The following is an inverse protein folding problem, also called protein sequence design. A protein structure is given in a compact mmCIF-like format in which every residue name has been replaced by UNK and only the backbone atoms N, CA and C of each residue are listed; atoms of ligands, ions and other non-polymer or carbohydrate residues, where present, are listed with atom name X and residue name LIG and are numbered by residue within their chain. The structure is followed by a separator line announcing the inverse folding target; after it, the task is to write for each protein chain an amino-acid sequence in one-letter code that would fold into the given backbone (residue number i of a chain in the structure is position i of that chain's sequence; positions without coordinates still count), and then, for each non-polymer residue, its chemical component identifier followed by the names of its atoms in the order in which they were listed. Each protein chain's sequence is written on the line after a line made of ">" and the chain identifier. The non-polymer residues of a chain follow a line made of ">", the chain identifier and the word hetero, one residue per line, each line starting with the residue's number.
data_IF_767422070463
#
_entry.id   IF_767422070463
#
_cell.length_a   1.000
_cell.length_b   1.000
_cell.length_c   1.000
_cell.angle_alpha   90.00
_cell.angle_beta   90.00
_cell.angle_gamma   90.00
#
_symmetry.space_group_name_H-M   'P 1'
#
loop_
_entity.id
_entity.type
_entity.pdbx_description
1 polymer ?
#
# COMPACT_ATOMS: atom_id res chain seq x y z
N UNK A 1 -16.68 -12.70 -24.68
CA UNK A 1 -17.07 -11.51 -23.92
C UNK A 1 -15.14 -11.07 -23.62
N UNK A 2 -14.46 -11.60 -22.64
CA UNK A 2 -13.09 -11.89 -22.35
C UNK A 2 -11.93 -11.49 -23.09
N UNK A 3 -11.92 -12.03 -24.09
CA UNK A 3 -10.91 -12.23 -25.08
C UNK A 3 -11.00 -10.42 -26.11
N UNK A 4 -12.19 -9.95 -26.32
CA UNK A 4 -11.94 -8.42 -26.39
C UNK A 4 -12.41 -7.49 -25.31
N UNK A 5 -12.08 -7.70 -24.30
CA UNK A 5 -12.00 -6.69 -23.27
C UNK A 5 -10.48 -6.57 -22.62
N UNK A 6 -9.98 -8.08 -22.92
CA UNK A 6 -8.49 -8.02 -22.75
C UNK A 6 -7.61 -7.43 -23.99
N UNK A 7 -7.84 -7.52 -25.09
CA UNK A 7 -7.55 -6.98 -26.33
C UNK A 7 -7.74 -5.16 -25.78
N UNK A 8 -8.76 -4.57 -25.56
CA UNK A 8 -8.90 -3.36 -25.51
C UNK A 8 -7.95 -2.54 -24.17
N UNK A 9 -8.29 -3.45 -23.09
CA UNK A 9 -7.24 -2.94 -22.27
C UNK A 9 -5.70 -3.26 -22.34
N UNK A 10 -4.85 -4.34 -23.03
CA UNK A 10 -3.70 -3.73 -23.97
C UNK A 10 -4.06 -2.61 -24.69
N UNK A 11 -4.40 -2.44 -25.38
CA UNK A 11 -4.64 -1.73 -26.63
C UNK A 11 -4.28 -0.08 -25.65
N UNK A 12 -5.35 0.35 -24.60
CA UNK A 12 -5.36 1.19 -23.79
C UNK A 12 -3.66 1.53 -23.13
N UNK A 13 -3.24 0.30 -22.77
CA UNK A 13 -2.11 0.53 -21.85
C UNK A 13 -0.93 1.21 -22.41
N UNK A 14 -0.99 0.10 -24.03
CA UNK A 14 0.13 0.71 -24.51
C UNK A 14 -0.34 2.43 -25.09
N UNK A 15 -1.26 2.66 -25.16
CA UNK A 15 -1.30 4.07 -25.70
C UNK A 15 -0.97 5.01 -24.72
N UNK A 16 -1.54 4.99 -23.06
CA UNK A 16 -1.06 5.61 -21.77
C UNK A 16 0.74 5.30 -21.62
N UNK A 17 1.10 4.29 -21.91
CA UNK A 17 2.50 3.91 -22.14
C UNK A 17 3.61 4.98 -23.17
N UNK A 18 2.78 5.22 -24.12
CA UNK A 18 3.22 6.12 -25.20
C UNK A 18 3.13 7.56 -24.68
N UNK A 19 2.39 8.07 -24.42
CA UNK A 19 1.79 9.18 -24.03
C UNK A 19 2.67 9.91 -22.75
N UNK A 20 2.87 8.63 -21.66
CA UNK A 20 4.08 9.22 -20.49
C UNK A 20 5.33 9.21 -20.96
N UNK A 21 5.65 8.52 -21.64
CA UNK A 21 6.95 8.11 -22.13
C UNK A 21 7.15 9.52 -22.84
N UNK A 22 6.46 9.75 -23.91
CA UNK A 22 6.98 11.33 -24.57
C UNK A 22 6.56 12.53 -23.68
N UNK A 23 5.92 12.43 -22.54
CA UNK A 23 5.86 13.64 -21.55
C UNK A 23 7.66 13.28 -20.78
N UNK A 24 7.56 12.37 -20.24
CA UNK A 24 9.22 12.09 -19.66
C UNK A 24 10.08 12.33 -20.00
N UNK A 25 10.11 12.26 -22.10
CA UNK A 25 11.03 12.51 -22.61
C UNK A 25 11.47 13.88 -22.99
N UNK A 26 10.37 14.28 -23.02
CA UNK A 26 10.26 16.19 -23.23
C UNK A 26 10.85 17.20 -22.30
N UNK A 27 10.44 16.90 -20.50
CA UNK A 27 11.01 16.92 -19.38
C UNK A 27 12.31 16.14 -19.40
N UNK A 28 12.72 15.54 -20.15
CA UNK A 28 13.60 15.15 -19.86
C UNK A 28 15.00 16.24 -20.70
N UNK A 29 14.51 16.75 -22.08
CA UNK A 29 15.25 17.47 -22.92
C UNK A 29 14.88 18.71 -22.29
N UNK A 30 14.06 19.22 -21.53
CA UNK A 30 14.26 20.30 -20.62
C UNK A 30 15.30 20.06 -19.09
N UNK A 31 15.24 19.36 -18.73
CA UNK A 31 16.27 19.02 -17.91
C UNK A 31 17.36 18.98 -18.15
N UNK A 32 17.85 18.47 -19.49
CA UNK A 32 18.97 18.77 -20.56
C UNK A 32 19.56 20.40 -20.70
N UNK A 33 18.77 20.93 -21.27
CA UNK A 33 18.68 21.91 -21.68
C UNK A 33 18.71 23.31 -20.88
N UNK A 34 17.82 23.50 -19.88
CA UNK A 34 17.80 24.78 -18.89
C UNK A 34 19.54 24.88 -18.34
N UNK A 35 19.79 23.83 -17.80
CA UNK A 35 20.70 23.79 -16.96
C UNK A 35 22.49 24.37 -18.16
N UNK A 36 22.19 23.56 -19.17
CA UNK A 36 23.20 23.56 -20.25
C UNK A 36 22.78 25.11 -20.66
N UNK A 37 21.87 25.83 -21.14
CA UNK A 37 22.18 27.30 -21.26
C UNK A 37 22.27 28.12 -20.20
N UNK A 38 21.79 27.82 -19.49
CA UNK A 38 21.32 29.42 -18.35
C UNK A 38 22.26 28.85 -16.94
N UNK A 39 22.87 27.85 -16.68
CA UNK A 39 23.79 27.51 -15.59
C UNK A 39 25.26 26.72 -15.80
N UNK A 40 24.78 25.85 -15.77
CA UNK A 40 26.13 24.89 -15.73
C UNK A 40 26.02 23.57 -16.73
N UNK A 41 27.16 23.73 -17.64
CA UNK A 41 26.89 23.00 -18.82
C UNK A 41 26.85 21.37 -18.37
N UNK A 42 27.97 21.63 -17.44
CA UNK A 42 27.88 20.12 -17.10
C UNK A 42 26.89 19.32 -15.83
N UNK A 43 26.35 20.17 -15.42
CA UNK A 43 24.97 19.48 -14.58
C UNK A 43 24.11 18.88 -15.77
N UNK A 44 23.56 20.07 -17.15
CA UNK A 44 22.98 19.71 -18.12
C UNK A 44 22.86 18.34 -18.67
N UNK A 45 24.33 18.08 -18.65
CA UNK A 45 25.03 16.79 -20.04
C UNK A 45 24.50 15.66 -18.71
N UNK A 46 25.46 15.97 -17.74
CA UNK A 46 24.74 14.62 -16.88
C UNK A 46 23.53 14.47 -16.33
N UNK A 47 22.51 15.46 -16.38
CA UNK A 47 21.29 15.30 -15.49
C UNK A 47 20.53 14.45 -17.23
N UNK A 48 20.86 14.88 -18.62
CA UNK A 48 20.42 14.47 -19.84
C UNK A 48 20.29 13.29 -19.70
N UNK A 49 21.86 12.74 -19.59
CA UNK A 49 22.36 11.24 -20.43
C UNK A 49 21.57 10.64 -18.98
N UNK A 50 21.66 10.85 -17.77
CA UNK A 50 21.23 9.49 -16.48
C UNK A 50 19.79 9.72 -16.95
N UNK A 51 18.61 10.31 -16.80
CA UNK A 51 17.52 10.46 -17.05
C UNK A 51 17.15 10.10 -18.76
N UNK A 52 17.87 10.31 -19.79
CA UNK A 52 17.51 9.74 -20.56
C UNK A 52 17.62 8.20 -20.92
N UNK A 53 18.66 8.03 -20.07
CA UNK A 53 19.35 6.05 -20.06
C UNK A 53 18.06 5.02 -19.19
N UNK A 54 18.04 5.80 -18.35
CA UNK A 54 16.94 5.47 -17.29
C UNK A 54 15.56 4.91 -18.22
N UNK A 55 15.01 6.41 -18.60
CA UNK A 55 13.64 6.29 -19.48
C UNK A 55 13.85 5.07 -20.69
N UNK A 56 14.90 5.29 -21.27
CA UNK A 56 15.34 4.59 -22.32
C UNK A 56 15.18 2.96 -22.12
N UNK A 57 15.90 2.71 -21.02
CA UNK A 57 16.16 1.51 -20.30
C UNK A 57 15.07 0.57 -20.08
N UNK A 58 13.98 1.65 -19.41
CA UNK A 58 12.22 1.10 -19.03
C UNK A 58 11.49 0.97 -20.11
N UNK A 59 12.18 1.73 -21.11
CA UNK A 59 10.77 1.33 -22.82
C UNK A 59 11.76 0.25 -22.80
N UNK A 60 12.78 -0.36 -23.33
CA UNK A 60 13.53 -1.19 -23.56
C UNK A 60 13.28 -2.60 -23.44
N UNK A 61 13.14 -2.87 -21.75
CA UNK A 61 13.11 -3.57 -20.90
C UNK A 61 11.68 -4.35 -20.97
N UNK A 62 10.89 -3.68 -21.79
CA UNK A 62 9.27 -4.21 -21.71
C UNK A 62 9.19 -4.44 -20.05
N UNK A 63 9.80 -4.00 -19.34
CA UNK A 63 9.40 -4.37 -17.42
C UNK A 63 7.97 -3.27 -17.04
N UNK A 64 6.83 -3.41 -18.06
CA UNK A 64 5.79 -2.96 -18.09
C UNK A 64 5.30 -2.47 -16.18
N UNK A 65 5.75 -3.50 -15.42
CA UNK A 65 5.70 -3.03 -13.55
C UNK A 65 6.52 -2.57 -12.99
N UNK A 66 8.16 -2.47 -13.87
CA UNK A 66 8.68 -1.09 -13.25
C UNK A 66 8.55 0.25 -13.76
N UNK A 67 8.01 0.04 -14.79
CA UNK A 67 7.23 1.56 -15.65
C UNK A 67 5.89 2.05 -14.36
N UNK A 68 5.04 1.35 -13.84
CA UNK A 68 4.33 1.78 -13.01
C UNK A 68 4.76 2.69 -11.97
N UNK A 69 5.96 2.11 -11.41
CA UNK A 69 6.84 2.14 -10.16
C UNK A 69 7.51 3.54 -10.39
N UNK A 70 9.02 3.25 -11.46
CA UNK A 70 9.85 4.31 -11.97
C UNK A 70 9.48 5.23 -12.16
N UNK A 71 8.46 5.42 -13.14
CA UNK A 71 8.19 6.62 -13.72
C UNK A 71 7.53 7.74 -12.76
N UNK A 72 6.67 7.58 -12.07
CA UNK A 72 6.58 8.91 -11.44
C UNK A 72 7.38 9.50 -10.46
N UNK A 73 8.33 8.54 -9.88
CA UNK A 73 9.58 9.27 -9.16
C UNK A 73 10.84 10.02 -10.07
N UNK A 74 10.97 9.09 -11.37
CA UNK A 74 11.42 10.54 -12.25
C UNK A 74 10.46 11.68 -12.50
N UNK A 75 9.84 11.12 -12.85
CA UNK A 75 8.26 12.87 -13.05
C UNK A 75 8.59 13.90 -12.01
N UNK A 76 8.38 13.29 -10.72
CA UNK A 76 8.64 14.29 -9.49
C UNK A 76 9.99 14.48 -9.42
N UNK A 77 10.86 13.97 -9.30
CA UNK A 77 12.39 14.64 -9.78
C UNK A 77 12.22 15.69 -10.80
N UNK A 78 11.95 15.48 -11.90
CA UNK A 78 11.95 16.17 -13.15
C UNK A 78 11.10 17.51 -12.65
N UNK A 79 10.16 17.72 -12.12
CA UNK A 79 9.60 19.08 -11.86
C UNK A 79 10.49 19.08 -10.65
N UNK A 80 10.41 18.83 -9.71
CA UNK A 80 11.59 19.49 -8.63
C UNK A 80 12.79 19.99 -9.23
N UNK A 81 13.36 19.10 -9.89
CA UNK A 81 14.67 19.63 -10.85
C UNK A 81 14.28 21.25 -11.36
N UNK A 82 13.17 21.15 -12.40
CA UNK A 82 12.89 22.10 -13.27
C UNK A 82 12.35 23.14 -12.53
N UNK A 83 11.81 23.57 -11.35
CA UNK A 83 11.64 24.50 -10.52
C UNK A 83 12.49 25.34 -10.05
N UNK A 84 13.36 24.61 -10.12
CA UNK A 84 14.36 25.50 -9.16
C UNK A 84 15.71 25.87 -10.95
N UNK A 85 15.08 25.07 -12.16
CA UNK A 85 15.73 25.83 -12.64
C UNK A 85 15.28 27.08 -13.55
N UNK A 86 13.69 27.01 -13.66
CA UNK A 86 12.47 28.33 -14.13
C UNK A 86 12.72 29.03 -13.36
N UNK A 87 12.84 29.19 -11.79
CA UNK A 87 13.23 30.39 -11.13
C UNK A 87 14.56 30.91 -11.36
N UNK A 88 15.52 30.14 -11.20
CA UNK A 88 16.87 30.78 -11.95
C UNK A 88 16.59 31.48 -13.22
N UNK A 89 15.90 31.27 -14.39
CA UNK A 89 15.84 31.89 -15.78
C UNK A 89 15.44 33.25 -15.17
N UNK A 90 14.07 33.47 -14.28
CA UNK A 90 13.62 34.52 -13.93
C UNK A 90 14.72 35.58 -12.92
N UNK A 91 15.84 35.17 -13.13
CA UNK A 91 16.34 35.83 -12.08
C UNK A 91 16.62 35.69 -10.25
N UNK A 92 15.72 35.07 -9.83
CA UNK A 92 15.18 34.65 -8.61
C UNK A 92 15.59 33.24 -8.00
N UNK A 93 16.98 32.66 -8.22
CA UNK A 93 17.61 31.50 -7.80
C UNK A 93 17.14 31.20 -6.01
N UNK A 94 17.05 32.43 -5.40
CA UNK A 94 16.39 31.99 -4.06
C UNK A 94 14.97 31.31 -3.68
N UNK A 95 14.67 32.00 -4.39
CA UNK A 95 13.08 31.07 -4.23
C UNK A 95 13.03 29.81 -5.07
N UNK A 96 13.64 29.64 -6.34
CA UNK A 96 13.66 28.00 -6.69
C UNK A 96 14.34 27.29 -5.98
N UNK A 97 15.05 27.85 -4.99
CA UNK A 97 15.83 26.89 -4.09
C UNK A 97 14.99 26.72 -2.94
N UNK A 98 14.11 27.35 -2.38
CA UNK A 98 13.21 27.00 -1.62
C UNK A 98 12.01 26.35 -1.51
N UNK A 99 11.59 26.45 -2.92
CA UNK A 99 10.48 25.68 -3.43
C UNK A 99 10.78 24.56 -3.90
N UNK A 100 11.66 24.38 -4.52
CA UNK A 100 12.29 23.04 -4.88
C UNK A 100 12.59 22.11 -3.74
N UNK A 101 13.21 22.57 -2.48
CA UNK A 101 13.51 22.00 -1.49
C UNK A 101 12.10 21.17 -0.41
N UNK A 102 11.32 22.45 -0.24
CA UNK A 102 9.99 22.34 -0.08
C UNK A 102 9.13 21.00 -0.07
N UNK A 103 9.12 20.93 -1.91
CA UNK A 103 8.50 20.12 -2.73
C UNK A 103 9.76 18.74 -2.75
N UNK A 104 10.96 18.87 -2.53
CA UNK A 104 11.65 17.70 -1.89
C UNK A 104 10.88 17.14 -0.57
N UNK A 105 10.74 17.59 0.30
CA UNK A 105 10.70 17.20 1.43
C UNK A 105 8.99 16.89 1.45
N UNK A 106 8.59 17.64 0.60
CA UNK A 106 6.83 17.04 0.70
C UNK A 106 7.15 15.56 0.28
N UNK A 107 7.65 15.24 -0.76
CA UNK A 107 8.02 13.96 -1.82
C UNK A 107 8.45 12.76 -0.32
N UNK A 108 9.49 13.07 0.16
CA UNK A 108 9.73 12.46 0.79
C UNK A 108 8.48 11.94 2.80
N UNK A 109 8.25 12.76 3.05
CA UNK A 109 7.10 12.62 3.37
C UNK A 109 6.34 11.83 3.11
N UNK A 110 5.70 11.98 1.87
CA UNK A 110 4.96 10.90 1.10
C UNK A 110 5.69 9.36 0.83
N UNK A 111 6.65 9.83 0.46
CA UNK A 111 7.38 7.90 0.58
C UNK A 111 7.78 7.45 1.97
N UNK A 112 7.63 8.07 2.79
CA UNK A 112 7.42 8.11 4.24
C UNK A 112 6.09 7.14 5.01
N UNK A 113 4.89 7.75 4.09
CA UNK A 113 3.54 7.61 4.51
C UNK A 113 3.42 6.25 5.50
N UNK A 114 3.77 5.12 4.57
CA UNK A 114 3.90 4.01 5.53
C UNK A 114 4.23 3.56 6.87
N UNK A 115 5.49 3.83 7.41
CA UNK A 115 6.10 4.34 8.22
C UNK A 115 5.99 5.21 9.71
N UNK A 116 5.13 6.32 8.74
CA UNK A 116 4.29 7.59 9.67
C UNK A 116 3.18 7.02 10.03
N UNK A 117 2.43 6.12 9.23
CA UNK A 117 1.62 6.03 9.40
C UNK A 117 0.94 4.20 10.67
N UNK A 118 2.27 3.54 10.67
CA UNK A 118 2.90 2.47 12.09
C UNK A 118 3.10 3.31 13.01
N UNK A 119 4.06 4.37 12.85
CA UNK A 119 4.52 5.20 13.99
C UNK A 119 3.42 5.83 15.53
N UNK A 120 2.35 6.05 14.37
CA UNK A 120 0.91 7.12 14.60
C UNK A 120 -0.08 6.24 15.30
N UNK A 121 0.07 4.95 14.86
CA UNK A 121 -1.11 4.22 14.74
C UNK A 121 -1.54 4.00 16.80
N UNK A 122 -2.34 4.32 17.03
CA UNK A 122 -2.98 4.37 18.40
C UNK A 122 -3.72 3.66 19.10
N UNK A 123 -4.12 3.20 20.29
CA UNK A 123 -5.13 1.96 20.65
C UNK A 123 -6.63 2.36 20.46
N UNK A 124 -6.77 3.87 20.01
CA UNK A 124 -8.20 4.72 19.68
C UNK A 124 -8.60 3.96 17.73
N UNK A 125 -6.90 3.98 16.92
CA UNK A 125 -7.01 3.48 15.83
C UNK A 125 -7.67 1.95 16.07
N UNK A 126 -7.17 1.18 16.89
CA UNK A 126 -7.29 -0.50 16.79
C UNK A 126 -8.38 -0.45 17.33
N UNK A 127 -9.41 0.68 18.35
CA UNK A 127 -10.85 0.08 18.58
C UNK A 127 -11.60 0.35 17.77
N UNK A 128 -11.27 1.25 16.56
CA UNK A 128 -12.17 1.93 15.41
C UNK A 128 -12.07 0.79 14.73
N UNK A 129 -10.74 -0.22 14.28
CA UNK A 129 -10.93 -1.25 13.52
C UNK A 129 -11.91 -2.27 14.02
N UNK A 130 -11.78 -2.61 15.31
CA UNK A 130 -12.06 -3.91 15.66
C UNK A 130 -13.83 -3.97 15.89
N UNK A 131 -14.63 -1.89 16.30
CA UNK A 131 -15.62 -1.71 15.92
C UNK A 131 -16.10 -1.75 14.51
N UNK A 132 -15.01 -1.60 13.85
CA UNK A 132 -15.74 -1.89 11.98
C UNK A 132 -16.04 -3.63 11.90
N UNK A 133 -15.55 -4.34 12.83
CA UNK A 133 -15.65 -5.85 12.39
C UNK A 133 -16.97 -6.15 13.48
N UNK A 134 -17.81 -5.48 14.09
CA UNK A 134 -18.47 -6.04 15.47
C UNK A 134 -17.75 -6.58 16.15
N UNK A 135 -16.36 -6.02 16.80
CA UNK A 135 -15.79 -6.52 18.00
C UNK A 135 -15.57 -5.17 18.49
N UNK A 136 -15.61 -5.27 20.40
CA UNK A 136 -15.95 -4.48 20.90
C UNK A 136 -14.65 -4.71 21.94
N UNK A 137 -13.91 -4.34 22.19
CA UNK A 137 -12.91 -3.63 23.79
C UNK A 137 -13.43 -3.12 24.54
N UNK A 138 -13.54 -3.63 25.64
CA UNK A 138 -13.98 -2.24 26.77
C UNK A 138 -13.41 -2.29 27.73
N UNK A 139 -12.41 -3.02 27.86
CA UNK A 139 -11.39 -2.40 28.83
C UNK A 139 -10.21 -1.97 28.48
N UNK A 140 -8.94 -1.22 28.88
CA UNK A 140 -7.78 -1.25 28.45
C UNK A 140 -6.78 -2.60 28.02
N UNK A 141 -6.30 -2.17 26.86
CA UNK A 141 -4.73 -3.40 26.49
C UNK A 141 -3.99 -2.50 25.74
N UNK A 142 -2.88 -3.21 25.38
CA UNK A 142 -1.23 -2.64 25.16
C UNK A 142 -1.17 -3.43 23.43
N UNK A 143 -1.06 -2.39 23.04
CA UNK A 143 -0.77 -3.02 21.63
C UNK A 143 1.08 -3.26 21.89
N UNK A 144 1.13 -4.70 20.97
CA UNK A 144 2.35 -5.12 21.21
C UNK A 144 3.21 -5.31 20.35
N UNK A 145 2.97 -5.62 19.19
CA UNK A 145 3.25 -5.13 17.76
C UNK A 145 1.95 -4.19 16.93
N UNK A 146 2.99 -3.37 15.81
CA UNK A 146 1.95 -3.15 14.55
C UNK A 146 2.87 -2.96 14.14
N UNK A 147 2.61 -3.42 12.24
CA UNK A 147 3.54 -3.16 11.45
C UNK A 147 2.36 -3.41 9.86
N UNK A 148 2.41 -2.12 9.12
CA UNK A 148 1.57 -2.00 7.88
C UNK A 148 2.67 -2.26 6.38
N UNK A 149 2.73 -2.57 5.68
CA UNK A 149 2.91 -2.59 3.85
C UNK A 149 2.19 -3.20 2.98
N UNK A 150 3.63 -3.76 2.29
CA UNK A 150 2.80 -3.80 0.71
C UNK A 150 2.63 -2.59 0.06
N UNK A 151 2.84 -3.10 -1.65
CA UNK A 151 2.58 -1.90 -2.56
C UNK A 151 1.15 -2.23 -3.06
N UNK A 152 1.06 -3.78 -3.77
CA UNK A 152 0.22 -3.86 -4.41
C UNK A 152 -0.60 -4.66 -3.42
N UNK A 153 0.00 -5.94 -2.65
CA UNK A 153 -0.78 -6.33 -1.83
C UNK A 153 -0.66 -5.57 -0.33
N UNK A 154 -1.70 -5.05 -0.10
CA UNK A 154 -1.95 -4.15 0.76
C UNK A 154 -2.00 -5.28 2.41
N UNK A 155 -1.07 -5.09 3.64
CA UNK A 155 -1.35 -5.61 4.39
C UNK A 155 -1.21 -5.11 6.00
N UNK A 156 -2.23 -5.13 7.16
CA UNK A 156 -1.77 -4.45 8.11
C UNK A 156 -2.32 -5.53 9.18
N UNK A 157 -1.06 -6.06 10.03
CA UNK A 157 -1.61 -6.70 11.22
C UNK A 157 -0.52 -6.00 12.18
N UNK A 158 -1.33 -6.45 13.13
CA UNK A 158 -1.21 -5.65 14.63
C UNK A 158 -2.00 -6.85 15.91
N UNK A 159 -1.03 -6.63 17.36
CA UNK A 159 -0.88 -8.01 18.08
C UNK A 159 -1.39 -6.55 19.08
N UNK A 160 -2.35 -7.21 20.47
CA UNK A 160 -2.82 -6.74 21.29
C UNK A 160 -2.30 -7.45 22.93
N UNK A 161 -2.30 -7.18 23.35
CA UNK A 161 -2.44 -8.09 24.42
C UNK A 161 -4.22 -7.41 25.65
N UNK A 162 -5.01 -8.62 25.60
CA UNK A 162 -5.77 -7.97 26.18
C UNK A 162 -6.09 -8.27 27.86
N UNK A 163 -7.14 -7.51 28.31
CA UNK A 163 -7.53 -8.11 29.74
C UNK A 163 -8.60 -9.44 29.62
N UNK A 164 -8.30 -10.47 30.85
CA UNK A 164 -9.13 -11.71 31.07
C UNK A 164 -10.32 -11.37 30.79
N UNK A 165 -10.73 -9.96 30.95
CA UNK A 165 -12.78 -9.91 30.53
C UNK A 165 -13.17 -9.83 29.72
N UNK A 166 -11.99 -9.38 28.03
CA UNK A 166 -12.01 -9.19 27.36
C UNK A 166 -12.18 -10.46 26.83
N UNK A 167 -11.00 -11.02 26.88
CA UNK A 167 -9.95 -12.58 26.47
C UNK A 167 -11.35 -13.41 26.12
N UNK A 168 -12.15 -13.25 27.35
CA UNK A 168 -13.58 -14.59 27.86
C UNK A 168 -14.28 -13.57 26.97
N UNK A 169 -15.07 -12.29 26.98
CA UNK A 169 -15.58 -11.83 25.91
C UNK A 169 -15.83 -12.45 24.77
N UNK A 170 -14.74 -11.74 24.10
CA UNK A 170 -14.31 -12.18 22.47
C UNK A 170 -14.07 -13.75 21.64
N UNK A 171 -13.68 -14.70 22.86
CA UNK A 171 -13.84 -16.29 22.96
C UNK A 171 -15.53 -16.71 22.20
N UNK A 172 -15.93 -16.05 23.84
CA UNK A 172 -17.41 -16.51 23.57
C UNK A 172 -18.20 -16.04 22.31
N UNK A 173 -18.20 -14.65 22.32
CA UNK A 173 -18.32 -14.00 20.41
C UNK A 173 -18.12 -14.78 19.68
N UNK A 174 -16.42 -15.70 19.61
CA UNK A 174 -16.50 -15.98 18.56
C UNK A 174 -17.56 -17.71 18.42
N UNK A 175 -17.15 -18.07 19.77
CA UNK A 175 -17.41 -19.59 19.89
C UNK A 175 -19.20 -19.96 20.00
N UNK A 176 -19.59 -19.34 20.61
CA UNK A 176 -21.60 -18.92 20.34
C UNK A 176 -21.95 -18.20 19.02
N UNK A 177 -21.19 -17.71 18.11
CA UNK A 177 -21.66 -17.39 17.00
C UNK A 177 -22.98 -18.58 16.00
N UNK A 178 -23.25 -18.27 15.32
CA UNK A 178 -24.27 -19.00 14.64
C UNK A 178 -23.49 -19.46 13.63
N UNK A 179 -22.35 -19.00 13.27
CA UNK A 179 -21.10 -19.36 11.85
C UNK A 179 -20.23 -20.03 12.63
N UNK A 180 -20.11 -20.74 13.59
CA UNK A 180 -18.88 -21.27 14.46
C UNK A 180 -19.16 -22.62 13.62
N UNK A 181 -17.86 -22.71 13.16
CA UNK A 181 -18.40 -24.41 12.45
C UNK A 181 -17.29 -25.25 13.53
N UNK A 182 -16.32 -25.09 14.64
CA UNK A 182 -15.50 -25.85 15.66
C UNK A 182 -13.83 -25.94 14.65
N UNK A 183 -13.46 -26.99 14.89
CA UNK A 183 -12.28 -26.94 14.32
C UNK A 183 -11.47 -27.15 12.87
N UNK A 184 -11.18 -26.41 12.18
CA UNK A 184 -10.98 -26.40 11.17
C UNK A 184 -9.26 -26.28 10.97
N UNK A 185 -8.89 -27.37 9.93
CA UNK A 185 -7.04 -27.22 9.64
C UNK A 185 -7.48 -26.03 8.57
N UNK A 186 -6.11 -25.88 8.71
CA UNK A 186 -5.31 -24.68 7.50
C UNK A 186 -5.81 -24.28 6.37
N UNK A 187 -5.68 -25.47 5.79
CA UNK A 187 -6.44 -26.00 4.45
C UNK A 187 -7.72 -26.16 4.34
N UNK A 188 -8.20 -25.57 4.92
CA UNK A 188 -9.75 -25.42 4.97
C UNK A 188 -10.28 -24.92 3.48
N UNK A 189 -9.40 -23.57 3.28
CA UNK A 189 -10.09 -23.02 1.99
C UNK A 189 -10.16 -23.45 1.06
N UNK A 190 -9.29 -24.86 0.56
CA UNK A 190 -9.28 -25.67 -0.29
C UNK A 190 -10.39 -26.68 -0.38
N UNK A 191 -10.03 -27.22 1.01
CA UNK A 191 -11.59 -28.31 0.83
C UNK A 191 -12.86 -27.90 1.30
N UNK A 192 -13.27 -26.94 1.61
CA UNK A 192 -14.60 -26.60 1.82
C UNK A 192 -14.62 -25.17 1.00
N UNK A 193 -15.34 -25.42 0.30
CA UNK A 193 -15.88 -24.10 -1.51
C UNK A 193 -17.56 -24.04 -0.78
N UNK A 194 -18.08 -24.59 0.02
CA UNK A 194 -19.14 -24.03 0.89
C UNK A 194 -18.66 -23.02 1.73
N UNK A 195 -17.74 -23.07 2.05
CA UNK A 195 -17.31 -22.36 3.49
C UNK A 195 -17.13 -20.58 3.01
N UNK A 196 -16.39 -20.88 1.49
CA UNK A 196 -16.26 -19.44 0.81
C UNK A 196 -17.66 -18.39 0.56
N UNK A 197 -18.42 -19.00 0.50
CA UNK A 197 -19.61 -17.87 -0.20
C UNK A 197 -20.13 -17.56 1.52
N UNK A 198 -19.72 -17.44 2.63
CA UNK A 198 -19.92 -16.98 3.93
C UNK A 198 -19.27 -15.29 3.86
N UNK A 199 -19.33 -14.17 4.26
CA UNK A 199 -19.08 -13.29 4.84
C UNK A 199 -18.58 -13.53 5.82
N UNK A 200 -18.96 -13.83 6.79
CA UNK A 200 -18.07 -14.16 8.41
C UNK A 200 -17.65 -15.70 8.66
N UNK A 201 -16.93 -16.18 9.58
CA UNK A 201 -16.33 -17.42 9.78
C UNK A 201 -15.82 -17.20 10.47
N UNK A 202 -16.34 -18.44 11.86
CA UNK A 202 -15.77 -18.51 12.95
C UNK A 202 -15.38 -19.78 13.13
N UNK A 203 -14.12 -20.37 13.34
CA UNK A 203 -13.66 -21.24 13.68
C UNK A 203 -12.47 -21.74 14.47
N UNK A 204 -11.92 -22.61 15.30
CA UNK A 204 -10.80 -22.58 15.59
C UNK A 204 -10.39 -23.74 15.22
N UNK A 205 -8.73 -23.66 15.61
CA UNK A 205 -7.38 -24.30 15.00
C UNK A 205 -6.52 -24.47 16.72
N UNK A 206 -5.93 -25.20 16.56
CA UNK A 206 -5.01 -25.75 17.64
C UNK A 206 -4.26 -25.43 18.53
N UNK A 207 -4.30 -23.39 17.85
CA UNK A 207 -3.40 -22.35 18.28
C UNK A 207 -4.27 -21.26 19.07
N UNK A 208 -5.66 -20.70 18.13
CA UNK A 208 -6.58 -19.92 17.90
C UNK A 208 -7.61 -20.30 17.99
N UNK A 209 -8.81 -19.39 18.68
CA UNK A 209 -9.61 -18.91 18.14
C UNK A 209 -9.77 -17.66 17.22
N UNK A 210 -10.23 -18.22 16.15
CA UNK A 210 -10.42 -17.43 14.77
C UNK A 210 -12.25 -17.27 14.44
N UNK A 211 -11.73 -15.59 14.07
CA UNK A 211 -13.10 -14.84 13.52
C UNK A 211 -12.21 -14.17 12.02
N UNK A 212 -12.94 -14.96 10.75
CA UNK A 212 -12.41 -14.39 9.72
C UNK A 212 -13.33 -13.66 8.75
N UNK A 213 -13.36 -12.50 8.18
CA UNK A 213 -14.33 -11.60 7.94
C UNK A 213 -14.08 -11.05 6.54
N UNK A 214 -14.91 -11.06 5.51
CA UNK A 214 -15.04 -10.74 3.58
C UNK A 214 -15.55 -9.39 3.78
N UNK A 215 -14.97 -8.29 3.57
CA UNK A 215 -15.78 -7.17 3.33
C UNK A 215 -16.91 -6.93 2.03
N UNK A 216 -16.99 -8.01 0.79
CA UNK A 216 -17.39 -7.74 0.01
C UNK A 216 -18.58 -9.34 0.36
N UNK A 217 -18.83 -9.43 1.04
CA UNK A 217 -19.55 -10.75 1.34
C UNK A 217 -19.40 -11.90 1.00
N UNK A 218 -18.30 -12.54 0.22
CA UNK A 218 -17.77 -13.61 0.06
C UNK A 218 -16.08 -13.72 0.60
N UNK A 219 -15.81 -15.10 0.78
CA UNK A 219 -14.47 -15.18 1.08
C UNK A 219 -13.96 -15.54 -0.54
N UNK A 220 -13.90 -14.53 -1.77
CA UNK A 220 -13.44 -14.88 -2.97
C UNK A 220 -12.22 -14.39 -3.28
N UNK A 221 -11.17 -14.57 -4.23
CA UNK A 221 -9.83 -13.89 -4.35
C UNK A 221 -10.05 -12.59 -4.57
N UNK A 222 -9.66 -11.56 -4.65
CA UNK A 222 -9.43 -10.30 -4.60
C UNK A 222 -9.88 -9.80 -3.77
N UNK A 223 -10.92 -10.29 -2.49
CA UNK A 223 -11.50 -8.99 -1.68
C UNK A 223 -10.78 -8.91 -0.68
N UNK A 224 -10.86 -7.73 0.31
CA UNK A 224 -10.49 -7.60 1.50
C UNK A 224 -10.98 -8.37 2.98
N UNK A 225 -9.53 -9.21 3.05
CA UNK A 225 -9.73 -10.45 4.27
C UNK A 225 -9.07 -9.78 5.82
N UNK A 226 -10.10 -10.15 6.91
CA UNK A 226 -9.64 -9.45 8.20
C UNK A 226 -9.37 -10.96 9.05
N UNK A 227 -8.68 -11.09 9.27
CA UNK A 227 -8.82 -12.23 10.48
C UNK A 227 -8.24 -11.68 11.30
N UNK A 228 -9.00 -12.39 12.90
CA UNK A 228 -8.90 -11.84 14.08
C UNK A 228 -8.47 -13.12 14.38
N UNK A 229 -7.08 -13.02 15.35
CA UNK A 229 -6.97 -14.71 15.67
C UNK A 229 -6.31 -14.29 17.38
N UNK A 230 -7.48 -15.60 18.21
CA UNK A 230 -6.95 -14.59 19.48
C UNK A 230 -6.24 -16.20 20.09
N UNK A 231 -5.92 -16.11 21.00
CA UNK A 231 -4.34 -16.99 21.23
C UNK A 231 -5.45 -18.25 22.40
N UNK A 232 -5.29 -18.97 22.34
CA UNK A 232 -5.41 -19.88 23.39
C UNK A 232 -4.77 -20.28 24.51
N UNK A 233 -3.85 -19.88 24.31
CA UNK A 233 -2.23 -19.87 25.63
C UNK A 233 -2.23 -18.99 25.98
N UNK A 234 -2.25 -17.42 25.59
CA UNK A 234 -2.02 -16.62 25.66
C UNK A 234 -3.23 -15.13 25.46
N UNK A 235 -3.16 -14.26 26.65
CA UNK A 235 -4.10 -12.98 26.31
C UNK A 235 -3.86 -11.93 25.33
N UNK A 236 -3.77 -12.32 24.54
CA UNK A 236 -3.63 -12.37 23.05
C UNK A 236 -4.56 -12.12 21.70
N UNK A 237 -4.44 -11.24 20.98
CA UNK A 237 -5.60 -10.79 19.83
C UNK A 237 -4.59 -10.39 18.93
N UNK A 238 -4.43 -10.90 17.63
CA UNK A 238 -3.82 -10.49 16.45
C UNK A 238 -4.73 -10.28 15.04
N UNK A 239 -4.53 -9.16 14.52
CA UNK A 239 -5.69 -8.52 13.51
C UNK A 239 -4.53 -8.50 12.42
N UNK A 240 -5.33 -9.50 11.65
CA UNK A 240 -4.60 -9.17 10.10
C UNK A 240 -5.37 -8.51 9.46
N UNK A 241 -5.20 -7.82 8.48
CA UNK A 241 -5.85 -7.05 7.48
C UNK A 241 -4.99 -7.74 6.28
N UNK A 242 -5.87 -8.00 4.95
CA UNK A 242 -5.18 -8.29 3.60
C UNK A 242 -6.03 -7.46 2.59
N UNK A 243 -4.99 -7.14 1.16
CA UNK A 243 -5.90 -7.28 -0.01
C UNK A 243 -4.84 -8.60 -0.66
N UNK A 244 -5.85 -9.64 -1.05
CA UNK A 244 -5.36 -10.52 -1.65
C UNK A 244 -6.23 -10.94 -3.01
#
# INVERSE_FOLDING_TARGET
>A
VTAYSAALATIRMNHFNLITSLILFGLTILCFWLPYKYGNKRIGIITGIILGLIITWTVLAELEFLVIFIWPFILVFQIIFLTYWTFRIFNKPKIGKYLSSFLTFCFILLCMSPWISDWTFSKNDARELFAKHNLELKDDFKILKNESGGFMDYYHIFEIELSNKDYNRLKDEITKDKNYIGNLDYDWYSKRPDLRKLDTLNYENKYNYIRDYSENGKMEDGTFHFVFELSKSENKLKYIGSNE
#
